data_IF_474971981113
#
_entry.id   IF_474971981113
#
_cell.length_a   1.000
_cell.length_b   1.000
_cell.length_c   1.000
_cell.angle_alpha   90.00
_cell.angle_beta   90.00
_cell.angle_gamma   90.00
#
_symmetry.space_group_name_H-M   'P 1'
#
loop_
_entity.id
_entity.type
_entity.pdbx_description
1 polymer ?
#
# COMPACT_ATOMS: atom_id res chain seq x y z
N UNK A 1 2.75 14.22 10.18
CA UNK A 1 3.53 15.41 9.37
C UNK A 1 2.94 14.58 7.49
N UNK A 2 2.29 15.57 7.12
CA UNK A 2 2.44 15.08 5.47
C UNK A 2 3.89 15.09 5.17
N UNK A 3 3.73 14.39 4.00
CA UNK A 3 5.15 14.02 2.96
C UNK A 3 5.26 14.81 1.65
N UNK A 4 3.75 14.80 0.85
CA UNK A 4 3.38 15.25 -0.33
C UNK A 4 2.00 15.22 -0.27
N UNK A 5 1.16 16.15 -0.09
CA UNK A 5 -0.05 16.10 -1.20
C UNK A 5 -0.06 15.43 -2.87
N UNK A 6 0.64 15.34 -3.67
CA UNK A 6 0.89 15.06 -4.50
C UNK A 6 0.45 13.18 -4.58
N UNK A 7 0.92 12.55 -3.54
CA UNK A 7 0.85 11.12 -3.10
C UNK A 7 0.26 11.05 -1.70
N UNK A 8 0.13 11.74 -1.01
CA UNK A 8 -0.34 11.59 0.46
C UNK A 8 -1.71 11.13 0.67
N UNK A 9 -2.31 10.04 0.66
CA UNK A 9 -3.78 10.00 0.86
C UNK A 9 -4.06 9.18 2.08
N UNK A 10 -4.55 9.45 2.88
CA UNK A 10 -5.82 9.23 4.00
C UNK A 10 -6.48 8.19 3.71
N UNK A 11 -6.18 7.19 5.05
CA UNK A 11 -6.53 5.38 4.42
C UNK A 11 -7.00 5.37 5.81
N UNK A 12 -7.73 3.98 6.44
CA UNK A 12 -8.19 3.24 7.32
C UNK A 12 -7.46 2.16 8.16
N UNK A 13 -7.36 1.48 8.84
CA UNK A 13 -7.18 0.07 9.76
C UNK A 13 -8.51 0.15 10.41
N UNK A 14 -8.95 -0.80 9.64
CA UNK A 14 -9.83 -1.25 10.28
C UNK A 14 -10.32 -2.94 10.27
N UNK A 15 -11.17 -3.65 11.12
CA UNK A 15 -10.93 -5.05 11.38
C UNK A 15 -11.85 -5.84 9.28
N UNK A 16 -13.42 -5.35 9.91
CA UNK A 16 -14.40 -5.27 8.94
C UNK A 16 -14.28 -4.58 8.11
N UNK A 17 -14.78 -5.02 6.38
CA UNK A 17 -15.24 -4.76 5.32
C UNK A 17 -16.99 -3.91 5.66
N UNK A 18 -17.51 -4.26 6.82
CA UNK A 18 -18.88 -3.34 6.82
C UNK A 18 -18.31 -1.65 7.89
N UNK A 19 -17.71 -1.92 8.67
CA UNK A 19 -16.27 -0.80 9.19
C UNK A 19 -15.65 0.04 8.16
N UNK A 20 -15.47 -0.67 7.23
CA UNK A 20 -14.43 -0.02 6.15
C UNK A 20 -15.58 0.92 4.92
N UNK A 21 -16.45 0.28 4.48
CA UNK A 21 -17.27 1.09 3.56
C UNK A 21 -18.08 2.42 4.66
N UNK A 22 -18.33 1.94 5.99
CA UNK A 22 -19.01 3.16 6.69
C UNK A 22 -17.75 4.26 7.02
N UNK A 23 -16.56 3.77 7.14
CA UNK A 23 -15.47 4.72 7.62
C UNK A 23 -15.16 5.82 6.10
N UNK A 24 -15.11 4.73 4.85
CA UNK A 24 -14.61 5.65 3.38
C UNK A 24 -16.31 6.58 3.09
N UNK A 25 -17.63 6.07 3.66
CA UNK A 25 -18.81 7.01 3.46
C UNK A 25 -18.44 8.27 3.80
N UNK A 26 -18.16 8.32 5.68
CA UNK A 26 -18.08 9.02 6.78
C UNK A 26 -16.40 10.21 6.27
N UNK A 27 -15.92 9.85 5.89
CA UNK A 27 -14.23 10.64 4.95
C UNK A 27 -14.77 10.99 3.86
N UNK A 28 -14.98 10.25 2.66
CA UNK A 28 -14.74 10.61 1.46
C UNK A 28 -16.79 11.06 0.63
N UNK A 29 -17.39 10.82 1.47
CA UNK A 29 -18.73 12.11 1.53
C UNK A 29 -19.13 11.58 0.22
N UNK A 30 -18.91 12.90 -0.69
CA UNK A 30 -19.81 12.11 -2.08
C UNK A 30 -18.68 11.59 -3.14
N UNK A 31 -17.48 11.55 -2.88
CA UNK A 31 -16.26 11.27 -3.61
C UNK A 31 -16.18 9.50 -3.96
N UNK A 32 -17.20 9.06 -2.57
CA UNK A 32 -17.06 7.40 -2.58
C UNK A 32 -18.44 6.61 -3.16
N UNK A 33 -18.69 6.01 -3.94
CA UNK A 33 -19.80 5.38 -4.37
C UNK A 33 -19.87 3.63 -3.40
N UNK A 34 -20.55 3.80 -2.39
CA UNK A 34 -20.73 2.28 -1.86
C UNK A 34 -21.29 1.59 -2.81
N UNK A 35 -21.12 0.25 -2.97
CA UNK A 35 -22.17 -0.57 -3.43
C UNK A 35 -22.47 -1.57 -2.78
N UNK A 36 -22.41 -1.45 -1.21
CA UNK A 36 -22.89 -2.54 -0.15
C UNK A 36 -24.83 -2.69 -0.72
N UNK A 37 -25.17 -2.09 -0.96
CA UNK A 37 -26.24 -2.82 -0.77
C UNK A 37 -26.65 -3.04 -2.53
N UNK A 38 -25.83 -2.86 -3.24
CA UNK A 38 -26.09 -3.23 -4.89
C UNK A 38 -26.01 -4.55 -5.44
N UNK A 39 -26.28 -4.79 -6.33
CA UNK A 39 -25.30 -5.96 -7.19
C UNK A 39 -24.37 -5.40 -7.70
N UNK A 40 -23.20 -5.95 -7.92
CA UNK A 40 -21.93 -5.90 -8.21
C UNK A 40 -21.72 -6.35 -9.09
N UNK A 41 -21.42 -6.56 -10.63
CA UNK A 41 -20.63 -7.57 -11.39
C UNK A 41 -18.94 -7.43 -11.32
N UNK A 42 -18.59 -8.05 -10.97
CA UNK A 42 -16.80 -8.44 -10.30
C UNK A 42 -16.18 -8.48 -12.29
N UNK A 43 -14.84 -7.56 -11.90
CA UNK A 43 -14.15 -8.07 -13.35
C UNK A 43 -13.72 -9.82 -12.78
N UNK A 44 -14.26 -10.30 -14.66
CA UNK A 44 -13.42 -11.44 -14.70
C UNK A 44 -11.94 -11.68 -14.79
N UNK A 45 -11.17 -10.31 -14.72
CA UNK A 45 -9.94 -10.19 -15.23
C UNK A 45 -9.03 -10.69 -14.26
N UNK A 46 -8.49 -11.18 -13.31
CA UNK A 46 -7.62 -10.80 -12.40
C UNK A 46 -6.03 -11.11 -12.22
N UNK A 47 -5.50 -10.03 -12.12
CA UNK A 47 -3.53 -10.44 -12.28
C UNK A 47 -3.33 -10.41 -10.62
N UNK A 48 -2.00 -11.42 -10.76
CA UNK A 48 -1.26 -11.13 -9.90
C UNK A 48 0.05 -11.28 -10.05
N UNK A 49 0.55 -10.34 -9.34
CA UNK A 49 1.80 -9.37 -9.22
C UNK A 49 2.55 -9.65 -8.18
N UNK A 50 4.05 -10.46 -8.54
CA UNK A 50 5.13 -11.13 -7.42
C UNK A 50 4.41 -12.32 -6.60
N UNK A 51 3.33 -13.26 -6.75
CA UNK A 51 3.32 -14.17 -6.07
C UNK A 51 4.18 -15.20 -6.24
N UNK A 52 4.45 -15.38 -4.86
CA UNK A 52 5.30 -16.27 -4.60
C UNK A 52 4.99 -18.15 -4.70
N UNK A 53 5.75 -18.91 -5.10
CA UNK A 53 5.53 -20.18 -5.55
C UNK A 53 4.45 -21.42 -4.50
N UNK A 54 3.70 -21.69 -4.86
CA UNK A 54 2.53 -22.80 -3.73
C UNK A 54 3.69 -23.49 -2.57
N UNK A 55 5.00 -24.18 -3.39
CA UNK A 55 6.06 -24.36 -2.65
C UNK A 55 6.14 -23.88 -1.59
N UNK A 56 5.90 -22.67 -0.35
CA UNK A 56 6.16 -22.11 0.07
C UNK A 56 4.78 -22.34 1.08
N UNK A 57 4.75 -22.13 2.62
CA UNK A 57 3.36 -22.27 3.10
C UNK A 57 2.97 -20.55 2.89
N UNK A 58 3.46 -19.56 2.83
CA UNK A 58 2.94 -17.90 2.57
C UNK A 58 2.17 -17.97 1.04
N UNK A 59 2.70 -18.92 0.15
CA UNK A 59 2.35 -18.82 -1.28
C UNK A 59 1.29 -19.75 -1.64
N UNK A 60 1.08 -20.51 -0.40
CA UNK A 60 0.06 -21.56 -0.75
C UNK A 60 -1.23 -21.06 -0.33
N UNK A 61 -1.11 -20.14 0.93
CA UNK A 61 -2.30 -19.17 1.46
C UNK A 61 -2.92 -18.34 0.50
N UNK A 62 -1.25 -17.25 -0.34
CA UNK A 62 -1.97 -16.10 -1.13
C UNK A 62 -2.72 -16.68 -2.74
N UNK A 63 -1.81 -18.26 -3.45
CA UNK A 63 -2.52 -18.48 -4.54
C UNK A 63 -3.63 -19.31 -4.27
N UNK A 64 -4.11 -20.20 -2.75
CA UNK A 64 -5.56 -20.41 -2.66
C UNK A 64 -6.33 -19.93 -2.56
N UNK A 65 -6.08 -18.61 -2.11
CA UNK A 65 -7.09 -17.04 -2.09
C UNK A 65 -7.17 -17.03 -3.49
N UNK A 66 -6.25 -16.37 -4.16
CA UNK A 66 -6.39 -16.26 -5.59
C UNK A 66 -7.60 -16.83 -6.32
N UNK A 67 -6.96 -18.44 -6.33
CA UNK A 67 -8.02 -19.14 -7.06
C UNK A 67 -9.46 -19.46 -6.53
N UNK A 68 -9.84 -18.82 -5.07
CA UNK A 68 -11.23 -18.48 -4.40
C UNK A 68 -11.75 -17.80 -4.96
N UNK A 69 -11.06 -16.62 -5.09
CA UNK A 69 -11.59 -14.97 -5.64
C UNK A 69 -11.77 -15.70 -7.10
N UNK A 70 -10.77 -16.41 -8.04
CA UNK A 70 -11.37 -16.07 -9.44
C UNK A 70 -12.36 -17.71 -9.76
N UNK A 71 -12.52 -18.00 -8.48
CA UNK A 71 -14.33 -18.89 -8.47
C UNK A 71 -15.29 -18.20 -8.44
N UNK A 72 -15.14 -17.34 -7.39
CA UNK A 72 -16.02 -16.30 -6.59
C UNK A 72 -16.68 -15.58 -8.13
N UNK A 73 -15.31 -14.72 -8.68
CA UNK A 73 -16.35 -13.91 -9.91
C UNK A 73 -16.22 -14.44 -10.93
N UNK A 74 -15.97 -16.16 -11.10
CA UNK A 74 -16.03 -16.39 -12.40
C UNK A 74 -15.08 -15.97 -13.43
N UNK A 75 -13.83 -15.76 -12.94
CA UNK A 75 -13.00 -15.11 -13.79
C UNK A 75 -11.81 -16.53 -13.87
N UNK A 76 -10.69 -15.56 -14.50
CA UNK A 76 -9.34 -16.34 -14.89
C UNK A 76 -7.99 -15.53 -14.29
N UNK A 77 -7.22 -16.27 -13.54
CA UNK A 77 -6.17 -15.47 -12.91
C UNK A 77 -4.71 -15.30 -14.12
N UNK A 78 -4.12 -13.94 -14.23
CA UNK A 78 -3.12 -13.86 -14.99
C UNK A 78 -1.99 -13.87 -14.19
N UNK A 79 -0.86 -14.03 -14.66
CA UNK A 79 0.50 -13.24 -13.85
C UNK A 79 0.93 -12.17 -14.71
N UNK A 80 0.92 -10.99 -14.31
CA UNK A 80 1.41 -9.73 -14.09
C UNK A 80 3.04 -9.57 -14.43
N UNK A 81 3.37 -9.55 -15.39
CA UNK A 81 5.17 -8.85 -15.58
C UNK A 81 4.42 -7.62 -15.80
N UNK A 82 4.76 -6.71 -14.58
CA UNK A 82 5.10 -5.19 -15.06
C UNK A 82 5.80 -4.02 -15.36
N UNK A 83 7.16 -5.14 -15.48
CA UNK A 83 8.30 -3.96 -16.51
C UNK A 83 7.89 -5.01 -17.99
N UNK A 84 7.42 -6.00 -18.59
CA UNK A 84 7.09 -6.57 -19.69
C UNK A 84 5.89 -6.48 -20.18
N UNK A 85 4.79 -5.56 -19.49
CA UNK A 85 3.83 -4.79 -19.73
C UNK A 85 3.99 -3.33 -20.27
N UNK A 86 4.96 -2.76 -19.19
CA UNK A 86 5.13 -0.95 -19.44
C UNK A 86 6.37 -1.13 -20.75
N UNK A 87 7.06 -1.99 -21.05
CA UNK A 87 8.00 -2.29 -22.64
C UNK A 87 7.27 -2.45 -23.79
N UNK A 88 6.18 -3.40 -23.45
CA UNK A 88 5.25 -3.41 -24.64
C UNK A 88 4.20 -1.92 -24.61
N UNK A 89 3.75 -1.19 -23.71
CA UNK A 89 3.15 -0.27 -24.16
C UNK A 89 3.08 1.22 -23.56
N UNK A 90 4.25 1.12 -23.16
CA UNK A 90 4.45 2.70 -22.26
C UNK A 90 4.22 3.70 -23.14
N UNK A 91 3.61 5.19 -22.81
CA UNK A 91 3.45 5.88 -23.75
C UNK A 91 4.77 6.40 -24.37
N UNK A 92 4.63 6.97 -25.49
CA UNK A 92 5.56 7.69 -26.50
C UNK A 92 6.58 9.01 -25.26
N UNK A 93 5.56 9.43 -24.45
CA UNK A 93 5.85 10.52 -23.37
C UNK A 93 7.25 9.85 -22.64
N UNK A 94 7.48 8.84 -22.10
CA UNK A 94 8.27 8.29 -21.67
C UNK A 94 9.88 7.97 -22.59
N UNK A 95 9.74 8.32 -23.39
CA UNK A 95 11.17 8.31 -24.68
C UNK A 95 11.69 7.15 -24.61
N UNK A 96 11.41 5.92 -24.05
CA UNK A 96 11.77 4.55 -23.73
C UNK A 96 12.63 4.43 -22.80
N UNK A 97 12.50 4.69 -21.72
CA UNK A 97 12.65 4.82 -20.65
C UNK A 97 12.24 3.43 -19.97
N UNK A 98 12.88 2.50 -19.28
CA UNK A 98 12.57 1.64 -18.13
C UNK A 98 11.68 1.93 -17.20
N UNK A 99 10.23 1.18 -16.52
CA UNK A 99 9.90 1.81 -15.58
C UNK A 99 10.70 1.86 -14.43
N UNK A 100 11.88 1.03 -14.13
CA UNK A 100 12.66 1.44 -13.03
C UNK A 100 13.23 2.45 -12.98
N UNK A 101 13.65 2.93 -14.27
CA UNK A 101 14.65 4.68 -14.35
C UNK A 101 13.65 5.83 -14.26
N UNK A 102 12.20 5.59 -15.02
CA UNK A 102 11.09 6.25 -14.64
C UNK A 102 10.82 6.72 -13.23
N UNK A 103 10.88 5.19 -12.68
CA UNK A 103 10.52 6.08 -11.09
C UNK A 103 11.69 6.00 -10.26
N UNK A 104 12.92 5.69 -10.40
CA UNK A 104 13.80 5.29 -9.38
C UNK A 104 14.39 7.05 -8.84
N UNK A 105 13.86 7.92 -9.57
CA UNK A 105 14.08 8.94 -8.08
C UNK A 105 12.76 9.85 -8.11
N UNK A 106 11.57 9.32 -8.68
CA UNK A 106 10.36 10.05 -8.65
C UNK A 106 9.70 10.22 -7.47
N UNK A 107 9.68 9.23 -6.48
CA UNK A 107 8.97 8.94 -5.04
C UNK A 107 10.03 9.87 -4.51
N UNK A 108 11.22 9.74 -4.36
CA UNK A 108 11.82 10.65 -3.22
C UNK A 108 11.87 12.11 -3.52
N UNK A 109 11.93 12.10 -4.74
CA UNK A 109 12.06 13.67 -5.12
C UNK A 109 10.79 14.13 -4.59
N UNK A 110 9.50 13.43 -5.37
CA UNK A 110 8.20 14.31 -4.35
C UNK A 110 8.18 14.39 -2.80
N UNK A 111 8.46 13.38 -2.26
CA UNK A 111 8.52 13.31 -0.99
C UNK A 111 9.40 14.69 -0.14
N UNK A 112 10.68 14.77 -0.71
CA UNK A 112 11.57 15.86 -0.38
C UNK A 112 11.19 17.30 -0.89
N UNK A 113 11.31 17.29 -1.87
CA UNK A 113 11.25 18.84 -2.13
C UNK A 113 10.03 19.75 -1.41
N UNK A 114 8.57 18.91 -1.56
CA UNK A 114 6.96 19.35 -1.24
C UNK A 114 7.21 19.00 0.24
N UNK A 115 7.68 18.28 1.31
CA UNK A 115 7.85 18.27 2.41
C UNK A 115 8.90 19.72 2.92
N UNK A 116 9.88 19.73 2.35
CA UNK A 116 10.56 20.66 2.48
C UNK A 116 10.67 22.24 2.49
N UNK A 117 8.97 22.48 1.23
CA UNK A 117 8.63 23.76 1.33
C UNK A 117 7.40 23.63 2.43
N UNK A 118 6.66 22.91 2.78
CA UNK A 118 5.74 22.53 3.63
C UNK A 118 5.40 22.12 5.07
N UNK A 119 6.37 21.32 5.32
CA UNK A 119 6.85 21.24 6.80
C UNK A 119 8.38 21.71 7.33
N UNK A 120 9.71 21.64 6.91
CA UNK A 120 11.20 22.18 7.07
C UNK A 120 11.27 23.57 7.31
N UNK A 121 10.71 24.39 5.98
CA UNK A 121 10.94 25.56 6.29
C UNK A 121 9.85 26.52 6.99
N UNK A 122 8.83 26.19 7.21
CA UNK A 122 8.22 26.70 7.85
C UNK A 122 8.48 26.47 9.68
N UNK A 123 8.88 25.40 9.96
CA UNK A 123 9.35 24.74 11.33
C UNK A 123 10.40 25.12 11.71
N UNK A 124 11.41 25.65 10.66
CA UNK A 124 12.80 25.81 10.87
C UNK A 124 12.51 27.51 11.47
N UNK A 125 11.37 27.96 10.80
CA UNK A 125 11.51 30.16 10.73
C UNK A 125 10.48 29.93 12.11
N UNK A 126 9.33 29.06 12.47
CA UNK A 126 8.70 29.48 13.92
C UNK A 126 9.27 28.92 14.79
N UNK A 127 10.34 27.92 14.93
CA UNK A 127 10.85 27.67 15.70
C UNK A 127 12.18 28.74 16.07
N UNK A 128 12.83 29.02 15.48
CA UNK A 128 13.57 29.65 15.10
C UNK A 128 13.32 31.30 15.62
N UNK A 129 11.89 31.56 15.79
CA UNK A 129 11.34 32.82 16.31
C UNK A 129 11.03 32.61 17.39
N UNK A 130 10.57 31.93 17.90
CA UNK A 130 10.12 31.33 19.62
C UNK A 130 11.54 31.17 20.30
N UNK A 131 12.65 30.67 19.67
CA UNK A 131 13.78 30.26 20.26
C UNK A 131 15.13 30.90 20.43
N UNK A 132 14.81 32.12 20.09
CA UNK A 132 16.06 32.77 20.07
C UNK A 132 17.24 32.68 18.59
N UNK A 133 16.81 32.32 17.13
CA UNK A 133 17.08 32.02 16.69
C UNK A 133 17.50 30.55 16.33
N UNK A 134 17.19 29.41 16.88
CA UNK A 134 17.98 28.50 16.99
C UNK A 134 17.37 27.52 16.07
N UNK A 135 18.01 25.98 15.87
CA UNK A 135 17.53 25.29 14.89
C UNK A 135 16.92 24.03 15.73
N UNK A 136 15.45 24.02 15.47
CA UNK A 136 15.13 22.38 16.27
C UNK A 136 15.59 21.15 16.07
N UNK A 137 16.04 20.40 16.83
CA UNK A 137 16.41 18.91 16.64
C UNK A 137 15.22 18.27 15.79
N UNK A 138 15.72 17.63 14.81
CA UNK A 138 14.86 17.00 13.61
C UNK A 138 16.06 15.22 13.74
N UNK A 139 14.89 14.56 13.47
CA UNK A 139 15.08 13.15 13.42
C UNK A 139 16.12 12.73 12.17
N UNK A 140 17.13 11.76 12.42
CA UNK A 140 17.91 11.47 11.47
C UNK A 140 17.32 11.24 9.98
N UNK A 141 16.39 10.66 10.03
CA UNK A 141 15.56 10.16 8.49
C UNK A 141 15.22 11.21 8.00
N UNK A 142 14.05 12.22 8.04
CA UNK A 142 14.54 13.17 7.35
C UNK A 142 15.18 14.44 7.46
N UNK A 143 16.10 14.32 7.99
CA UNK A 143 17.71 14.91 7.97
C UNK A 143 18.11 14.85 6.82
N UNK A 144 18.69 13.38 6.39
CA UNK A 144 19.39 12.88 5.00
C UNK A 144 18.36 12.93 4.22
N UNK A 145 17.36 12.70 3.81
CA UNK A 145 16.21 13.16 2.91
C UNK A 145 16.12 14.01 2.57
N UNK A 146 16.22 15.41 3.14
CA UNK A 146 16.08 16.76 2.80
C UNK A 146 17.87 17.38 2.00
N UNK A 147 18.75 16.97 3.08
CA UNK A 147 20.04 17.31 2.78
C UNK A 147 20.13 16.72 1.07
N UNK A 148 19.61 15.64 0.80
CA UNK A 148 19.89 15.19 -0.50
C UNK A 148 18.86 16.06 -1.32
N UNK A 149 17.56 16.12 -0.51
CA UNK A 149 16.97 16.98 -1.52
C UNK A 149 17.33 18.41 -2.05
N UNK A 150 17.82 19.21 -0.88
CA UNK A 150 19.05 20.47 -1.03
C UNK A 150 19.80 19.99 -1.96
N UNK A 151 20.62 19.04 -2.48
CA UNK A 151 21.63 18.77 -3.04
C UNK A 151 21.31 18.36 -4.47
N UNK A 152 19.92 18.27 -5.29
CA UNK A 152 19.63 17.89 -6.38
C UNK A 152 18.65 19.40 -7.43
N UNK A 153 18.80 19.44 -8.03
CA UNK A 153 18.25 20.67 -8.99
C UNK A 153 16.66 20.85 -8.81
N UNK A 154 16.07 22.18 -8.26
CA UNK A 154 15.02 22.00 -8.62
C UNK A 154 14.13 22.03 -9.75
N UNK A 155 14.40 21.50 -11.01
CA UNK A 155 13.39 21.12 -12.05
C UNK A 155 13.07 19.33 -11.73
N UNK A 156 13.80 18.54 -10.52
CA UNK A 156 13.84 17.43 -10.73
C UNK A 156 12.03 17.75 -10.15
N UNK A 157 11.72 18.25 -9.24
CA UNK A 157 10.21 18.02 -9.33
C UNK A 157 9.15 18.23 -9.99
N UNK A 158 9.65 19.11 -10.81
CA UNK A 158 8.70 18.88 -12.30
C UNK A 158 8.79 18.05 -13.36
N UNK A 159 10.08 17.33 -13.43
CA UNK A 159 10.19 15.84 -13.63
C UNK A 159 9.38 15.10 -13.30
N UNK A 160 9.66 14.81 -12.02
CA UNK A 160 8.86 13.82 -11.00
C UNK A 160 7.73 14.10 -11.64
N UNK A 161 6.33 15.15 -11.19
CA UNK A 161 5.55 15.51 -12.01
C UNK A 161 5.17 14.55 -13.15
N UNK A 162 6.03 15.08 -13.76
CA UNK A 162 5.81 14.21 -15.31
C UNK A 162 5.93 12.66 -15.35
N UNK A 163 6.81 12.54 -14.73
CA UNK A 163 7.04 10.71 -14.77
C UNK A 163 5.72 10.10 -13.55
N UNK A 164 5.37 10.86 -12.55
CA UNK A 164 4.30 9.78 -11.64
C UNK A 164 3.48 10.41 -13.04
N UNK A 165 2.62 11.31 -13.34
CA UNK A 165 1.80 11.83 -14.43
C UNK A 165 1.99 10.15 -15.27
N UNK A 166 3.09 10.12 -16.21
CA UNK A 166 3.31 9.47 -16.94
C UNK A 166 2.76 7.77 -16.69
N UNK A 167 3.13 7.27 -15.35
CA UNK A 167 3.16 5.95 -15.04
C UNK A 167 1.23 5.75 -14.40
N UNK A 168 0.75 6.81 -13.79
CA UNK A 168 -0.72 7.33 -13.36
C UNK A 168 -1.55 6.41 -14.80
N UNK A 169 -1.31 7.49 -16.08
CA UNK A 169 -2.04 7.40 -16.99
C UNK A 169 -2.25 5.92 -17.56
N UNK A 170 -0.51 5.95 -17.99
CA UNK A 170 -0.51 4.03 -18.16
C UNK A 170 -1.20 3.19 -17.56
N UNK A 171 -1.20 3.26 -16.09
CA UNK A 171 -1.22 1.69 -15.04
C UNK A 171 -2.90 2.02 -14.96
N UNK A 172 -3.82 3.34 -15.10
CA UNK A 172 -5.14 3.79 -15.36
C UNK A 172 -5.97 2.89 -16.70
N UNK A 173 -4.78 3.01 -18.02
CA UNK A 173 -5.44 2.96 -18.95
C UNK A 173 -4.73 1.15 -19.68
N UNK A 174 -3.67 1.06 -19.15
CA UNK A 174 -3.21 -0.63 -19.81
C UNK A 174 -3.35 -1.63 -18.99
N UNK A 175 -3.40 -1.65 -17.62
CA UNK A 175 -3.23 -2.42 -16.39
C UNK A 175 -4.55 -2.94 -15.92
N UNK A 176 -5.49 -1.42 -14.97
CA UNK A 176 -6.74 -0.92 -14.30
C UNK A 176 -7.46 -0.24 -15.07
N UNK A 177 -7.82 -0.42 -16.19
CA UNK A 177 -8.92 0.64 -17.31
C UNK A 177 -10.60 0.42 -16.22
N UNK A 178 -11.09 1.68 -16.53
CA UNK A 178 -12.33 1.83 -15.64
C UNK A 178 -12.79 1.05 -16.84
N UNK A 179 -14.42 0.32 -16.17
CA UNK A 179 -15.12 0.16 -16.78
C UNK A 179 -15.87 0.93 -17.54
N UNK A 180 -16.65 0.40 -19.16
CA UNK A 180 -18.05 1.61 -19.73
C UNK A 180 -19.11 1.04 -18.68
N UNK A 181 -19.28 -0.22 -17.98
CA UNK A 181 -19.85 -0.72 -17.31
C UNK A 181 -20.21 -0.10 -15.98
N UNK A 182 -20.94 0.78 -15.65
CA UNK A 182 -20.94 1.46 -14.14
C UNK A 182 -21.41 0.32 -13.19
N UNK A 183 -22.06 -0.53 -13.46
CA UNK A 183 -22.08 -1.75 -12.97
C UNK A 183 -20.85 -2.36 -12.27
N UNK A 184 -19.97 -2.14 -13.24
CA UNK A 184 -18.69 -2.83 -12.72
C UNK A 184 -17.77 -2.18 -12.51
N UNK A 185 -17.77 -0.87 -13.04
CA UNK A 185 -16.64 0.08 -12.25
C UNK A 185 -15.31 0.25 -12.91
N UNK A 186 -14.43 -1.48 -12.77
CA UNK A 186 -13.27 -1.54 -13.51
C UNK A 186 -12.90 -2.96 -14.39
N UNK A 187 -12.37 -2.71 -15.46
CA UNK A 187 -12.29 -3.85 -15.90
C UNK A 187 -11.03 -5.20 -15.44
N UNK A 188 -10.33 -5.11 -14.57
CA UNK A 188 -9.33 -5.69 -13.97
C UNK A 188 -9.17 -5.93 -12.15
N UNK A 189 -8.76 -6.62 -11.64
CA UNK A 189 -8.18 -6.66 -9.93
C UNK A 189 -6.69 -6.66 -10.54
N UNK A 190 -5.94 -5.91 -9.76
CA UNK A 190 -4.86 -6.45 -9.24
C UNK A 190 -4.43 -6.91 -8.09
N UNK A 191 -3.75 -8.20 -7.91
CA UNK A 191 -3.40 -8.79 -6.24
C UNK A 191 -2.01 -9.11 -6.57
N UNK A 192 -1.60 -8.70 -5.44
CA UNK A 192 0.28 -8.02 -4.99
C UNK A 192 0.12 -8.58 -3.95
N UNK A 193 1.36 -9.21 -3.25
CA UNK A 193 2.17 -9.44 -1.97
C UNK A 193 2.03 -8.60 -0.94
N UNK A 194 1.15 -8.52 0.10
CA UNK A 194 1.38 -7.26 1.35
C UNK A 194 2.32 -7.74 2.09
N UNK A 195 2.21 -9.23 2.29
CA UNK A 195 2.69 -9.93 3.43
C UNK A 195 3.16 -11.08 3.59
N UNK A 196 4.55 -11.84 3.85
CA UNK A 196 4.49 -13.55 3.46
C UNK A 196 4.97 -13.57 4.69
N UNK A 197 4.42 -12.84 5.89
CA UNK A 197 5.00 -13.93 7.26
C UNK A 197 6.33 -13.39 7.91
N UNK A 198 7.20 -11.93 7.25
CA UNK A 198 8.35 -11.95 7.86
C UNK A 198 8.63 -11.10 9.49
N UNK A 199 9.42 -11.80 10.05
CA UNK A 199 9.37 -10.78 11.27
C UNK A 199 10.29 -10.06 10.69
N UNK A 200 10.32 -8.56 11.40
CA UNK A 200 11.02 -7.32 11.41
C UNK A 200 11.29 -7.01 13.07
N UNK A 201 12.39 -7.71 13.78
CA UNK A 201 12.68 -7.66 15.36
C UNK A 201 13.58 -5.92 15.47
N UNK A 202 13.38 -5.70 16.92
CA UNK A 202 13.92 -4.10 16.65
C UNK A 202 15.10 -4.53 17.83
N UNK A 203 15.76 -5.45 17.95
CA UNK A 203 16.84 -5.85 18.98
C UNK A 203 18.59 -5.62 18.28
N UNK A 204 18.21 -5.12 16.41
CA UNK A 204 19.34 -5.16 15.45
C UNK A 204 19.51 -3.45 15.46
N UNK A 205 21.19 -3.27 15.19
CA UNK A 205 21.07 -1.89 14.62
C UNK A 205 20.97 -1.99 13.12
N UNK A 206 20.16 -1.15 12.66
CA UNK A 206 19.72 -0.30 11.13
C UNK A 206 21.04 0.15 11.00
N UNK A 207 21.36 0.35 9.52
CA UNK A 207 21.89 1.15 8.50
C UNK A 207 21.95 2.86 9.13
N UNK A 208 22.72 3.48 8.58
CA UNK A 208 22.27 4.99 8.65
C UNK A 208 21.18 5.20 7.40
N UNK A 209 20.36 6.27 8.09
CA UNK A 209 19.01 6.37 7.27
C UNK A 209 19.23 6.84 5.68
N UNK A 210 19.31 6.48 4.76
CA UNK A 210 19.48 6.52 3.44
C UNK A 210 18.14 7.45 2.43
N UNK A 211 18.23 7.57 1.21
CA UNK A 211 16.76 8.15 0.54
C UNK A 211 16.46 6.75 -0.20
N UNK A 212 14.70 7.03 0.38
CA UNK A 212 14.24 6.12 -0.35
C UNK A 212 13.98 5.82 -2.17
N UNK A 213 15.35 5.96 -2.75
CA UNK A 213 15.43 5.59 -4.69
C UNK A 213 14.57 4.21 -4.65
N UNK A 214 14.56 4.33 -6.28
CA UNK A 214 14.25 2.85 -6.87
C UNK A 214 12.44 3.08 -6.54
N UNK A 215 11.84 1.83 -7.68
CA UNK A 215 10.55 1.56 -7.24
C UNK A 215 10.40 -0.29 -6.74
N UNK A 216 9.04 -0.22 -6.01
CA UNK A 216 8.42 -1.53 -5.71
C UNK A 216 6.94 -1.08 -6.06
N UNK A 217 6.65 -2.28 -6.25
CA UNK A 217 4.71 -2.85 -6.01
C UNK A 217 3.74 -1.79 -4.97
N UNK A 218 4.17 -1.69 -3.78
CA UNK A 218 4.06 -1.14 -2.38
C UNK A 218 3.77 0.54 -3.06
N UNK A 219 4.52 1.41 -4.32
CA UNK A 219 4.22 2.76 -4.27
C UNK A 219 3.40 2.26 -5.84
N UNK A 220 2.73 1.80 -6.65
CA UNK A 220 2.22 1.55 -8.03
C UNK A 220 0.82 1.94 -7.48
N UNK A 221 0.00 2.06 -6.50
CA UNK A 221 -1.15 2.84 -5.95
C UNK A 221 -0.76 4.16 -5.83
N UNK A 222 0.16 5.13 -4.59
CA UNK A 222 0.68 5.58 -4.59
C UNK A 222 0.69 6.84 -6.08
N UNK A 223 1.63 6.23 -6.78
CA UNK A 223 1.72 6.89 -8.25
C UNK A 223 0.42 6.67 -8.96
N UNK A 224 -0.08 6.01 -9.05
CA UNK A 224 -1.15 5.68 -10.01
C UNK A 224 -2.57 6.33 -9.67
N UNK A 225 -2.87 6.64 -8.45
CA UNK A 225 -3.94 7.35 -7.47
C UNK A 225 -4.91 6.04 -7.69
N UNK A 226 -4.94 4.89 -7.85
CA UNK A 226 -5.59 3.96 -7.25
C UNK A 226 -6.30 3.39 -6.06
N UNK A 227 -7.43 2.99 -5.83
CA UNK A 227 -7.19 1.97 -4.47
C UNK A 227 -6.63 0.62 -4.32
N UNK A 228 -6.32 0.92 -2.61
CA UNK A 228 -5.52 -0.08 -2.76
C UNK A 228 -5.94 -0.52 -1.87
N UNK A 229 -6.59 -2.27 -1.32
CA UNK A 229 -6.96 -2.31 0.18
C UNK A 229 -6.45 -3.82 0.71
N UNK A 230 -5.16 -3.82 1.89
CA UNK A 230 -4.61 -5.07 2.19
C UNK A 230 -6.06 -5.81 3.01
N UNK A 231 -5.93 -7.24 2.72
CA UNK A 231 -6.81 -7.82 3.23
C UNK A 231 -5.69 -9.37 3.66
N UNK A 232 -5.65 -9.73 5.48
CA UNK A 232 -4.75 -10.72 6.26
C UNK A 232 -5.67 -11.68 5.32
N UNK A 233 -5.27 -13.21 4.90
CA UNK A 233 -5.33 -14.39 4.65
C UNK A 233 -5.32 -15.02 5.48
N UNK A 234 -4.27 -15.33 6.46
CA UNK A 234 -3.70 -16.34 7.31
C UNK A 234 -2.55 -15.91 7.77
N UNK A 235 -2.30 -16.95 8.52
CA UNK A 235 -0.67 -17.01 9.48
C UNK A 235 0.47 -18.17 8.84
N UNK A 236 1.99 -17.73 9.35
CA UNK A 236 2.85 -18.95 8.57
C UNK A 236 3.48 -18.91 10.32
N UNK A 237 3.57 -19.81 10.63
CA UNK A 237 4.64 -19.93 11.72
C UNK A 237 6.02 -19.61 11.44
N UNK A 238 6.52 -19.17 12.63
CA UNK A 238 8.15 -18.74 12.52
C UNK A 238 9.07 -18.78 14.12
N UNK A 239 10.24 -19.60 13.90
CA UNK A 239 10.90 -19.39 15.07
C UNK A 239 11.27 -18.06 15.59
N UNK A 240 11.04 -17.33 16.66
CA UNK A 240 11.48 -16.39 17.11
C UNK A 240 12.67 -16.44 17.37
N UNK A 241 13.53 -15.21 16.82
CA UNK A 241 15.11 -15.37 17.52
C UNK A 241 14.88 -14.47 19.08
N UNK A 242 13.67 -13.83 19.20
CA UNK A 242 13.60 -12.85 20.32
C UNK A 242 12.95 -13.85 21.69
N UNK A 243 11.97 -14.63 21.35
CA UNK A 243 10.78 -15.16 22.51
C UNK A 243 11.39 -16.95 22.45
N UNK A 244 11.94 -17.61 21.43
CA UNK A 244 12.67 -18.83 21.78
C UNK A 244 11.20 -20.02 21.45
N UNK A 245 10.28 -18.90 20.95
CA UNK A 245 9.17 -20.27 20.80
C UNK A 245 8.69 -19.91 19.05
N UNK A 246 7.64 -20.60 18.53
CA UNK A 246 6.79 -20.22 17.56
C UNK A 246 6.00 -19.39 17.32
N UNK A 247 6.03 -18.32 16.52
CA UNK A 247 5.39 -17.10 16.72
C UNK A 247 4.62 -17.22 15.11
N UNK A 248 3.14 -16.76 15.19
CA UNK A 248 2.31 -16.83 14.05
C UNK A 248 2.49 -15.12 13.37
N UNK A 249 2.48 -15.18 12.21
CA UNK A 249 2.89 -14.05 11.54
C UNK A 249 2.17 -14.17 10.36
N UNK A 250 1.17 -12.94 10.03
CA UNK A 250 0.77 -12.45 9.07
C UNK A 250 0.81 -12.57 7.64
N UNK A 251 0.19 -13.37 6.83
CA UNK A 251 -0.08 -12.97 5.64
C UNK A 251 -1.08 -12.40 4.77
N UNK A 252 -0.93 -11.53 3.66
CA UNK A 252 -1.47 -10.42 3.30
C UNK A 252 -1.61 -10.38 1.91
N UNK A 253 -2.75 -10.08 1.02
CA UNK A 253 -2.95 -9.38 -0.07
C UNK A 253 -3.48 -8.29 -0.07
N UNK A 254 -2.98 -7.46 -1.08
CA UNK A 254 -3.37 -6.20 -1.44
C UNK A 254 -4.27 -6.56 -2.80
N UNK A 255 -5.26 -5.68 -3.28
CA UNK A 255 -6.18 -5.83 -3.96
C UNK A 255 -6.37 -4.25 -4.67
N UNK A 256 -5.76 -4.01 -6.15
CA UNK A 256 -5.95 -2.46 -6.38
C UNK A 256 -7.33 -3.02 -7.86
N UNK A 257 -7.81 -1.54 -7.81
CA UNK A 257 -8.93 -1.62 -9.05
C UNK A 257 -8.82 -0.53 -9.48
N UNK A 258 -9.84 0.09 -10.84
CA UNK A 258 -9.26 1.36 -11.26
C UNK A 258 -9.82 2.63 -9.94
N UNK A 259 -8.90 3.49 -10.54
CA UNK A 259 -9.25 5.08 -9.76
C UNK A 259 -10.70 5.00 -9.44
N UNK A 260 -11.02 5.16 -8.42
CA UNK A 260 -11.92 5.56 -7.94
C UNK A 260 -13.60 4.68 -7.74
N UNK A 261 -12.83 2.96 -8.26
CA UNK A 261 -13.22 2.19 -7.61
C UNK A 261 -13.18 1.20 -6.45
N UNK A 262 -13.12 2.10 -5.57
CA UNK A 262 -13.16 1.58 -3.98
C UNK A 262 -13.88 0.98 -3.32
N UNK A 263 -15.47 1.27 -3.38
CA UNK A 263 -16.04 0.71 -3.28
C UNK A 263 -16.43 -0.84 -3.42
N UNK A 264 -16.09 -1.00 -5.27
CA UNK A 264 -16.11 -2.57 -5.76
C UNK A 264 -15.24 -3.13 -4.97
N UNK A 265 -13.84 -3.12 -4.38
CA UNK A 265 -13.29 -3.75 -3.50
C UNK A 265 -13.77 -3.64 -1.80
N UNK A 266 -14.35 -2.75 -1.47
CA UNK A 266 -15.44 -2.75 -0.21
C UNK A 266 -16.17 -4.07 -0.50
N UNK A 267 -17.12 -3.71 -1.46
CA UNK A 267 -18.29 -4.68 -1.25
C UNK A 267 -17.74 -6.24 -1.76
N UNK A 268 -16.93 -6.23 -2.81
CA UNK A 268 -16.32 -7.67 -2.96
C UNK A 268 -15.42 -8.31 -1.68
N UNK A 269 -14.63 -7.96 -0.26
CA UNK A 269 -14.90 -7.81 0.71
C UNK A 269 -15.58 -8.77 1.52
N UNK A 270 -17.26 -8.08 1.40
CA UNK A 270 -17.83 -8.07 2.30
C UNK A 270 -18.56 -9.67 1.44
N UNK A 271 -18.43 -9.60 0.66
CA UNK A 271 -19.14 -11.27 -0.44
C UNK A 271 -17.96 -12.19 -0.08
N UNK A 272 -16.63 -11.62 0.17
CA UNK A 272 -15.42 -13.04 0.59
C UNK A 272 -15.92 -13.19 1.71
N UNK A 273 -16.36 -12.58 2.80
CA UNK A 273 -16.35 -12.55 3.97
C UNK A 273 -18.03 -13.68 3.98
N UNK A 274 -18.96 -13.27 3.91
CA UNK A 274 -20.06 -13.98 3.74
C UNK A 274 -20.04 -15.59 3.27
N UNK A 275 -19.12 -15.49 2.49
CA UNK A 275 -18.76 -17.23 1.87
C UNK A 275 -17.28 -17.76 2.40
N UNK A 276 -17.05 -16.95 3.62
CA UNK A 276 -15.85 -17.96 4.03
C UNK A 276 -14.74 -17.60 3.82
N UNK A 277 -14.68 -16.81 2.54
CA UNK A 277 -12.95 -16.72 1.67
C UNK A 277 -12.17 -16.03 2.18
N UNK A 278 -12.74 -14.85 2.93
CA UNK A 278 -12.27 -13.72 3.95
C UNK A 278 -12.33 -14.31 5.47
N UNK A 279 -11.46 -13.69 6.33
CA UNK A 279 -12.13 -14.45 7.83
C UNK A 279 -11.89 -12.60 8.40
N UNK A 280 -12.72 -12.25 9.01
CA UNK A 280 -12.60 -10.70 9.40
C UNK A 280 -11.81 -11.33 11.25
N UNK A 281 -10.64 -10.55 11.11
CA UNK A 281 -9.69 -10.64 12.42
C UNK A 281 -10.04 -10.60 13.67
N UNK A 282 -9.71 -11.37 14.60
CA UNK A 282 -10.07 -11.29 15.95
C UNK A 282 -8.97 -9.90 16.97
N UNK A 283 -9.52 -9.21 17.93
CA UNK A 283 -8.61 -9.03 18.54
C UNK A 283 -7.52 -9.80 19.49
N UNK A 284 -5.75 -9.53 19.41
CA UNK A 284 -5.42 -10.22 19.76
C UNK A 284 -4.12 -10.83 19.40
N UNK A 285 -2.93 -11.83 19.61
CA UNK A 285 -2.01 -12.44 19.32
C UNK A 285 -2.16 -12.60 17.55
N UNK A 286 -3.20 -13.19 17.24
CA UNK A 286 -3.31 -14.09 16.25
C UNK A 286 -4.89 -13.56 15.48
N UNK A 287 -4.74 -14.31 14.69
CA UNK A 287 -6.29 -13.92 13.28
C UNK A 287 -7.18 -14.25 14.11
N UNK A 288 -7.13 -15.31 14.86
CA UNK A 288 -8.19 -15.74 15.60
C UNK A 288 -8.64 -15.45 17.45
N UNK A 289 -7.48 -14.20 17.25
CA UNK A 289 -7.10 -13.42 18.92
C UNK A 289 -6.19 -13.86 19.61
N UNK A 290 -6.69 -14.20 20.84
CA UNK A 290 -5.80 -14.38 21.87
C UNK A 290 -5.07 -13.64 22.94
N UNK A 291 -4.73 -13.81 23.76
CA UNK A 291 -3.63 -12.91 24.69
C UNK A 291 -2.65 -12.03 24.35
N UNK A 292 -2.52 -10.91 24.59
CA UNK A 292 -1.40 -9.78 24.09
C UNK A 292 -0.82 -9.72 25.41
N UNK A 293 0.44 -10.33 24.97
CA UNK A 293 1.66 -10.53 26.22
C UNK A 293 2.18 -9.08 27.07
N UNK A 294 1.48 -8.21 26.81
CA UNK A 294 1.96 -6.98 27.07
C UNK A 294 0.55 -6.02 28.02
N UNK A 295 0.49 -6.15 29.60
CA UNK A 295 -0.57 -6.22 30.10
C UNK A 295 -0.32 -5.13 30.75
N UNK A 296 -1.26 -4.16 30.66
CA UNK A 296 -0.69 -3.27 31.64
C UNK A 296 -1.37 -2.74 32.96
N UNK A 297 -2.48 -3.83 33.14
CA UNK A 297 -3.55 -4.26 34.15
C UNK A 297 -2.67 -5.07 34.79
N UNK A 298 -1.44 -6.23 34.69
CA UNK A 298 -1.15 -6.57 35.46
C UNK A 298 -0.08 -6.23 36.48
N UNK A 299 -0.07 -5.41 37.41
CA UNK A 299 0.94 -4.87 38.37
C UNK A 299 1.91 -6.02 38.38
N UNK A 300 2.80 -6.36 37.79
CA UNK A 300 3.94 -6.71 37.72
C UNK A 300 4.86 -6.00 38.88
N UNK A 301 4.94 -6.70 40.27
CA UNK A 301 5.21 -6.58 41.39
C UNK A 301 6.86 -6.12 40.84
N UNK A 302 7.44 -5.21 40.97
CA UNK A 302 9.07 -4.93 41.27
C UNK A 302 9.33 -5.13 42.55
N UNK A 303 10.31 -6.59 42.57
CA UNK A 303 11.04 -7.10 43.62
C UNK A 303 12.32 -6.88 43.20
#
# INVERSE_FOLDING_TARGET
>A
MPLSPTLDTPGFLVRDPEIWDAASKAMYQGNYTSLASGKVKYPTKLLTLGFPASTTPAGRILNDFAAKLASHVGGKLTTLDLNAAWSSSAPAGAKGASLSDLLSATYATLITKEQIALVREPFYADYAAAHGGRRPFVNPVPLSRWGWGDSVPDSWHADALANKTLFMDWFNSEVVPASNDAAQCTESLVLYVGSTGSASPRNRYTSAPGVPLGFSSSRISVFAEVPDLVFPLGEVASLSSITGVEEKLPVAVDIMAAKGCDGVIVKLAKDLVAEGVLTVPKAGATLEGGEVLLRRDEVHGYY
#
